data_IF_271823422484
#
_entry.id   IF_271823422484
#
_cell.length_a   1.000
_cell.length_b   1.000
_cell.length_c   1.000
_cell.angle_alpha   90.00
_cell.angle_beta   90.00
_cell.angle_gamma   90.00
#
_symmetry.space_group_name_H-M   'P 1'
#
loop_
_entity.id
_entity.type
_entity.pdbx_description
1 polymer ?
#
# COMPACT_ATOMS: atom_id res chain seq x y z
N UNK A 1 -16.93 -15.48 62.55
CA UNK A 1 -18.34 -14.28 62.19
C UNK A 1 -18.62 -15.08 60.87
N UNK A 2 -19.51 -15.94 60.60
CA UNK A 2 -20.77 -15.80 60.57
C UNK A 2 -21.50 -14.74 59.66
N UNK A 3 -21.92 -14.67 58.94
CA UNK A 3 -23.24 -15.21 57.95
C UNK A 3 -23.67 -14.77 56.67
N UNK A 4 -24.11 -15.14 55.78
CA UNK A 4 -25.33 -16.27 55.30
C UNK A 4 -26.06 -15.68 54.03
N UNK A 5 -26.01 -17.01 53.10
CA UNK A 5 -26.39 -17.22 51.81
C UNK A 5 -27.75 -16.73 51.59
N UNK A 6 -27.94 -16.39 50.81
CA UNK A 6 -29.83 -16.19 49.92
C UNK A 6 -29.60 -16.75 48.97
N UNK A 7 -30.11 -17.76 48.93
CA UNK A 7 -30.87 -18.19 47.41
C UNK A 7 -32.48 -17.44 46.93
N UNK A 8 -32.60 -16.98 46.01
CA UNK A 8 -33.75 -16.75 45.22
C UNK A 8 -34.59 -17.68 44.15
N UNK A 9 -34.96 -18.47 44.08
CA UNK A 9 -35.56 -19.66 43.70
C UNK A 9 -36.38 -18.92 42.52
N UNK A 10 -36.75 -18.64 41.05
CA UNK A 10 -37.63 -17.97 40.72
C UNK A 10 -38.38 -19.22 39.50
N UNK A 11 -39.49 -19.86 40.11
CA UNK A 11 -40.78 -20.82 39.32
C UNK A 11 -40.75 -20.33 38.20
N UNK A 12 -41.29 -21.13 37.12
CA UNK A 12 -41.18 -21.67 35.75
C UNK A 12 -43.16 -21.65 35.91
N UNK A 13 -43.51 -20.47 34.92
CA UNK A 13 -45.16 -20.94 34.44
C UNK A 13 -44.80 -21.16 32.83
N UNK A 14 -45.43 -22.32 32.58
CA UNK A 14 -46.00 -23.23 31.37
C UNK A 14 -47.21 -21.99 31.08
N UNK A 15 -47.29 -21.90 29.86
CA UNK A 15 -48.40 -21.54 29.43
C UNK A 15 -48.45 -22.20 28.10
N UNK A 16 -49.46 -23.18 27.97
CA UNK A 16 -49.73 -23.60 26.89
C UNK A 16 -50.79 -23.18 26.20
N UNK A 17 -50.89 -22.87 25.16
CA UNK A 17 -51.94 -21.92 24.16
C UNK A 17 -52.04 -23.34 22.85
N UNK A 18 -53.13 -24.05 22.88
CA UNK A 18 -53.41 -24.94 21.62
C UNK A 18 -54.00 -23.75 20.66
N UNK A 19 -53.59 -23.41 19.97
CA UNK A 19 -54.39 -22.98 18.47
C UNK A 19 -54.69 -24.09 17.17
N UNK A 20 -55.83 -24.10 16.85
CA UNK A 20 -55.97 -25.18 15.59
C UNK A 20 -55.71 -24.76 14.08
N UNK A 21 -55.12 -25.53 13.79
CA UNK A 21 -54.92 -25.79 12.18
C UNK A 21 -56.66 -25.04 11.26
N UNK A 22 -56.17 -24.39 10.43
CA UNK A 22 -56.68 -24.03 9.67
C UNK A 22 -55.80 -24.38 7.98
N UNK A 23 -56.13 -25.05 7.21
CA UNK A 23 -56.09 -25.65 6.16
C UNK A 23 -56.61 -24.57 5.17
N UNK A 24 -55.62 -23.99 4.60
CA UNK A 24 -55.88 -22.55 3.75
C UNK A 24 -54.55 -23.06 2.17
N UNK A 25 -54.73 -23.57 1.07
CA UNK A 25 -53.83 -23.81 0.01
C UNK A 25 -54.01 -22.49 -0.86
N UNK A 26 -52.95 -21.70 -0.73
CA UNK A 26 -52.90 -20.25 -1.74
C UNK A 26 -51.44 -20.30 -2.35
N UNK A 27 -50.87 -20.90 -3.61
CA UNK A 27 -49.96 -20.60 -4.22
C UNK A 27 -49.56 -19.48 -4.90
N UNK A 28 -48.27 -18.61 -3.91
CA UNK A 28 -48.04 -17.40 -4.74
C UNK A 28 -46.22 -17.04 -3.85
N UNK A 29 -45.37 -18.19 -4.63
CA UNK A 29 -43.94 -17.66 -4.16
C UNK A 29 -43.56 -16.18 -4.87
N UNK A 30 -44.10 -15.36 -4.31
CA UNK A 30 -43.56 -14.46 -4.07
C UNK A 30 -42.54 -13.98 -3.16
N UNK A 31 -41.43 -14.30 -3.37
CA UNK A 31 -40.04 -14.11 -3.05
C UNK A 31 -39.85 -12.77 -3.22
N UNK A 32 -40.06 -11.54 -2.12
CA UNK A 32 -40.00 -10.55 -1.46
C UNK A 32 -38.33 -10.58 -1.19
N UNK A 33 -37.40 -10.36 -2.07
CA UNK A 33 -36.13 -9.79 -2.24
C UNK A 33 -36.48 -8.55 -1.08
N UNK A 34 -36.51 -8.66 -0.10
CA UNK A 34 -36.10 -7.27 0.84
C UNK A 34 -34.58 -6.87 0.14
N UNK A 35 -34.86 -5.67 -0.65
CA UNK A 35 -33.56 -4.59 -0.50
C UNK A 35 -33.02 -4.38 0.92
N UNK A 36 -32.26 -4.73 1.00
CA UNK A 36 -31.82 -4.10 2.54
C UNK A 36 -31.28 -2.73 2.18
N UNK A 37 -31.92 -1.50 2.69
CA UNK A 37 -31.70 -0.26 2.80
C UNK A 37 -29.91 -0.37 2.93
N UNK A 38 -28.96 0.25 2.20
CA UNK A 38 -28.38 0.32 2.46
C UNK A 38 -28.09 1.62 2.57
N UNK A 39 -27.46 2.38 3.85
CA UNK A 39 -27.23 3.64 4.45
C UNK A 39 -26.08 3.87 3.32
N UNK A 40 -25.89 5.08 3.03
CA UNK A 40 -25.12 5.98 2.44
C UNK A 40 -23.80 5.62 3.11
N UNK A 41 -22.66 5.21 2.52
CA UNK A 41 -21.00 5.37 3.16
C UNK A 41 -20.13 6.47 2.79
N UNK A 42 -20.03 7.44 4.30
CA UNK A 42 -19.03 8.42 4.37
C UNK A 42 -17.83 7.94 5.28
N UNK A 43 -17.01 8.47 4.53
CA UNK A 43 -15.11 8.39 5.15
C UNK A 43 -14.58 9.66 4.58
N UNK A 44 -14.01 9.65 5.53
CA UNK A 44 -12.78 11.23 5.54
C UNK A 44 -11.76 10.97 5.02
N UNK A 45 -11.66 11.39 3.77
CA UNK A 45 -10.09 10.89 2.71
C UNK A 45 -9.51 12.30 3.26
N UNK A 46 -8.62 12.64 3.82
CA UNK A 46 -7.87 13.52 4.05
C UNK A 46 -8.06 14.58 4.44
N UNK A 47 -9.28 14.82 5.27
CA UNK A 47 -10.10 15.58 6.25
C UNK A 47 -11.07 16.22 5.06
N UNK A 48 -11.60 15.55 4.18
CA UNK A 48 -12.76 15.77 2.92
C UNK A 48 -13.69 14.10 3.01
N UNK A 49 -14.96 14.58 3.20
CA UNK A 49 -15.69 13.39 3.56
C UNK A 49 -15.98 13.29 1.76
N UNK A 50 -15.67 11.76 1.59
CA UNK A 50 -16.02 10.81 0.24
C UNK A 50 -17.57 10.33 0.73
N UNK A 51 -18.29 10.26 -0.03
CA UNK A 51 -19.67 9.84 0.19
C UNK A 51 -19.94 8.79 -1.44
N UNK A 52 -20.45 7.47 -0.73
CA UNK A 52 -21.24 7.02 -1.92
C UNK A 52 -22.76 6.10 -1.37
N UNK A 53 -23.48 5.86 -2.15
CA UNK A 53 -24.85 5.58 -1.97
C UNK A 53 -25.19 4.10 -0.99
N UNK A 54 -24.05 2.97 -1.67
CA UNK A 54 -24.02 2.13 -1.49
C UNK A 54 -22.64 1.34 -1.31
N UNK A 55 -22.40 0.03 -0.52
CA UNK A 55 -21.08 -0.26 -0.93
C UNK A 55 -20.99 -0.96 -2.30
N UNK A 56 -19.46 -0.57 -2.94
CA UNK A 56 -19.06 -0.93 -4.51
C UNK A 56 -19.13 -2.02 -4.45
N UNK A 57 -19.88 -2.77 -5.29
CA UNK A 57 -19.78 -4.41 -6.03
C UNK A 57 -18.61 -4.32 -7.71
N UNK A 58 -18.63 -3.05 -8.08
CA UNK A 58 -17.91 -3.03 -9.18
C UNK A 58 -16.99 -1.91 -9.21
N UNK A 59 -15.72 -2.26 -8.53
CA UNK A 59 -14.25 -1.40 -8.82
C UNK A 59 -13.90 -1.28 -9.86
N UNK A 60 -13.26 -0.34 -10.09
CA UNK A 60 -12.06 0.10 -11.43
C UNK A 60 -11.44 0.81 -10.18
N UNK A 61 -9.75 0.08 -10.93
CA UNK A 61 -8.70 0.19 -10.40
C UNK A 61 -7.92 0.87 -11.08
N UNK A 62 -7.07 2.56 -11.18
CA UNK A 62 -6.32 2.74 -11.60
C UNK A 62 -5.39 3.52 -11.19
N UNK A 63 -4.71 2.40 -10.23
CA UNK A 63 -3.57 2.56 -9.64
C UNK A 63 -2.86 1.43 -8.99
N UNK A 64 -1.81 0.57 -9.02
CA UNK A 64 -1.13 -0.34 -8.83
C UNK A 64 -1.08 -0.33 -7.30
N UNK A 65 -0.79 0.59 -6.61
CA UNK A 65 -0.39 0.48 -5.06
C UNK A 65 -2.31 0.75 -4.33
N UNK A 66 -3.14 0.89 -5.26
CA UNK A 66 -4.60 0.95 -4.08
C UNK A 66 -4.85 -0.26 -5.08
N UNK A 67 -4.82 -0.84 -6.55
CA UNK A 67 -4.94 -2.65 -6.09
C UNK A 67 -4.54 -3.31 -5.64
N UNK A 68 -3.76 -3.42 -5.19
CA UNK A 68 -3.26 -4.13 -3.92
C UNK A 68 -3.86 -4.07 -2.70
N UNK A 69 -3.34 -2.92 -2.13
CA UNK A 69 -4.97 -2.27 -1.24
C UNK A 69 -6.02 -2.86 -1.09
N UNK A 70 -6.33 -3.03 -2.35
CA UNK A 70 -8.27 -3.53 -2.40
C UNK A 70 -8.23 -4.94 -2.18
N UNK A 71 -7.15 -5.43 -2.96
CA UNK A 71 -7.03 -6.87 -2.44
C UNK A 71 -6.94 -7.52 -1.20
N UNK A 72 -5.71 -6.48 -0.70
CA UNK A 72 -5.12 -6.85 0.86
C UNK A 72 -6.47 -6.74 1.91
N UNK A 73 -7.33 -5.65 1.52
CA UNK A 73 -8.39 -5.54 2.70
C UNK A 73 -9.76 -6.31 1.87
N UNK A 74 -9.22 -7.30 1.51
CA UNK A 74 -10.18 -8.42 0.93
C UNK A 74 -11.09 -7.78 -0.35
N UNK A 75 -11.07 -6.46 -0.18
CA UNK A 75 -12.03 -6.15 -1.63
C UNK A 75 -11.87 -7.17 -2.89
N UNK A 76 -11.01 -7.82 -3.41
CA UNK A 76 -10.13 -8.36 -4.79
C UNK A 76 -11.47 -8.67 -5.60
N UNK A 77 -12.72 -9.28 -4.92
CA UNK A 77 -13.75 -10.04 -5.53
C UNK A 77 -14.86 -8.78 -5.84
N UNK A 78 -14.62 -7.83 -5.28
CA UNK A 78 -15.12 -6.44 -5.83
C UNK A 78 -14.59 -5.70 -7.35
N UNK A 79 -13.51 -5.64 -7.17
CA UNK A 79 -12.34 -5.32 -8.40
C UNK A 79 -12.98 -5.93 -9.66
N UNK A 80 -13.19 -5.09 -10.54
CA UNK A 80 -13.77 -5.78 -12.25
C UNK A 80 -12.69 -5.45 -13.00
N UNK A 81 -12.24 -4.20 -12.63
CA UNK A 81 -10.70 -4.12 -13.72
C UNK A 81 -9.79 -3.17 -13.25
N UNK A 82 -8.42 -3.29 -13.84
CA UNK A 82 -7.42 -2.64 -12.79
C UNK A 82 -6.32 -1.85 -14.28
N UNK A 83 -5.83 -1.11 -14.61
CA UNK A 83 -4.73 -0.61 -15.22
C UNK A 83 -4.14 -1.23 -15.59
N UNK A 84 -3.00 -1.27 -16.83
CA UNK A 84 -1.87 -1.70 -17.49
C UNK A 84 -0.88 -2.49 -16.34
N UNK A 85 -0.56 -1.56 -15.12
CA UNK A 85 0.19 -1.98 -14.68
C UNK A 85 -0.25 -2.54 -13.02
N UNK A 86 -1.15 -2.71 -12.58
CA UNK A 86 -1.68 -3.22 -11.29
C UNK A 86 -1.76 -5.15 -11.79
N UNK A 87 -0.81 -5.46 -11.68
CA UNK A 87 -0.27 -6.70 -11.77
C UNK A 87 0.11 -7.89 -10.80
N UNK A 88 -0.29 -7.31 -9.30
CA UNK A 88 -0.31 -7.77 -8.37
C UNK A 88 -1.35 -7.60 -7.38
N UNK A 89 -2.02 -8.43 -6.90
CA UNK A 89 -1.68 -10.01 -7.20
C UNK A 89 -1.99 -10.63 -8.16
N UNK A 90 -1.64 -11.75 -8.49
CA UNK A 90 -1.59 -12.42 -9.95
C UNK A 90 -3.20 -12.55 -10.06
N UNK A 91 -3.87 -12.48 -9.59
CA UNK A 91 -5.58 -12.60 -9.48
C UNK A 91 -6.25 -11.24 -9.92
N UNK A 92 -5.18 -10.19 -9.71
CA UNK A 92 -5.85 -8.80 -10.57
C UNK A 92 -6.04 -8.85 -12.15
N UNK A 93 -7.67 -8.46 -12.15
CA UNK A 93 -8.35 -8.38 -13.49
C UNK A 93 -7.60 -6.89 -13.82
N UNK A 94 -5.94 -7.13 -14.85
CA UNK A 94 -5.70 -6.35 -15.24
C UNK A 94 -6.16 -6.04 -16.87
N UNK A 95 -5.69 -4.66 -17.68
CA UNK A 95 -6.64 -4.53 -18.95
C UNK A 95 -5.38 -3.89 -19.18
N UNK A 96 -6.09 -2.81 -19.99
CA UNK A 96 -5.43 -1.86 -20.97
C UNK A 96 -5.13 -0.61 -20.84
N UNK A 97 -6.49 -0.38 -19.50
CA UNK A 97 -6.22 0.87 -19.16
C UNK A 97 -5.20 1.38 -18.64
N UNK A 98 -5.41 2.81 -18.64
CA UNK A 98 -3.77 3.57 -17.95
C UNK A 98 -4.19 4.60 -17.07
N UNK A 99 -3.80 4.50 -15.80
CA UNK A 99 -3.64 5.54 -15.02
C UNK A 99 -2.95 6.99 -15.16
N UNK A 100 -2.01 6.83 -15.77
CA UNK A 100 -1.57 7.68 -16.35
C UNK A 100 -2.08 8.24 -17.94
N UNK A 101 -2.59 8.22 -18.89
CA UNK A 101 -3.44 8.52 -19.88
C UNK A 101 -4.73 7.80 -20.00
N UNK A 102 -5.43 7.96 -19.37
CA UNK A 102 -7.28 7.49 -19.04
C UNK A 102 -8.15 7.97 -19.99
N UNK A 103 -8.94 6.22 -20.50
CA UNK A 103 -10.07 6.84 -21.68
C UNK A 103 -11.17 6.77 -20.74
N UNK A 104 -11.78 7.84 -20.48
CA UNK A 104 -12.99 7.84 -19.72
C UNK A 104 -14.25 7.43 -20.54
N UNK A 105 -14.68 6.97 -21.34
CA UNK A 105 -15.44 6.23 -22.33
C UNK A 105 -14.93 4.60 -21.94
N UNK A 106 -13.66 4.33 -22.17
CA UNK A 106 -13.37 2.95 -21.85
C UNK A 106 -13.74 2.34 -20.64
N UNK A 107 -13.35 3.54 -19.70
CA UNK A 107 -13.52 2.87 -18.41
C UNK A 107 -15.28 2.87 -17.79
N UNK A 108 -15.56 3.33 -18.06
CA UNK A 108 -17.63 3.75 -18.11
C UNK A 108 -17.77 2.69 -18.92
N UNK A 109 -17.25 1.97 -19.51
CA UNK A 109 -17.71 0.66 -20.49
C UNK A 109 -17.56 -0.45 -19.93
N UNK A 110 -17.06 -0.65 -18.60
CA UNK A 110 -16.90 -1.66 -17.68
C UNK A 110 -18.49 -1.39 -16.23
N UNK A 111 -19.22 -0.27 -16.80
CA UNK A 111 -20.37 -0.34 -15.62
C UNK A 111 -19.62 -0.33 -13.91
N UNK A 112 -18.54 0.39 -14.12
CA UNK A 112 -18.30 0.67 -12.54
C UNK A 112 -19.26 2.00 -11.93
N UNK A 113 -19.27 1.47 -10.59
CA UNK A 113 -19.98 2.00 -8.93
C UNK A 113 -18.65 2.72 -8.05
N UNK A 114 -17.74 2.49 -8.28
CA UNK A 114 -16.33 3.11 -7.77
C UNK A 114 -15.42 3.04 -9.02
N UNK A 115 -14.20 4.28 -9.50
CA UNK A 115 -13.41 4.05 -10.05
C UNK A 115 -12.00 4.70 -8.59
N UNK A 116 -10.96 4.16 -8.42
CA UNK A 116 -10.34 4.29 -7.28
C UNK A 116 -8.63 4.82 -8.66
N UNK A 117 -8.04 5.90 -8.17
CA UNK A 117 -7.48 6.74 -8.79
C UNK A 117 -6.11 7.36 -7.53
N UNK A 118 -4.88 7.48 -8.14
CA UNK A 118 -3.60 7.92 -7.50
C UNK A 118 -3.39 9.24 -7.65
N UNK A 119 -4.02 9.98 -8.85
CA UNK A 119 -4.13 11.26 -9.68
C UNK A 119 -4.51 11.56 -9.91
N UNK A 120 -5.19 12.75 -11.03
CA UNK A 120 -6.55 13.44 -11.62
C UNK A 120 -6.13 13.64 -12.54
N UNK A 121 -5.52 13.19 -14.31
CA UNK A 121 -5.15 13.54 -15.22
C UNK A 121 -5.73 14.29 -15.86
N UNK A 122 -6.15 15.14 -16.40
CA UNK A 122 -7.03 15.89 -17.48
C UNK A 122 -8.16 16.04 -17.60
N UNK A 123 -8.67 16.30 -15.74
CA UNK A 123 -9.95 16.69 -15.11
C UNK A 123 -10.33 15.02 -15.12
N UNK A 124 -9.60 14.05 -14.98
CA UNK A 124 -10.10 12.63 -15.18
C UNK A 124 -11.48 12.31 -13.76
N UNK A 125 -11.61 12.90 -12.80
CA UNK A 125 -12.32 12.40 -11.59
C UNK A 125 -13.45 13.84 -11.98
N UNK A 126 -13.36 14.78 -11.99
CA UNK A 126 -14.55 15.48 -12.83
C UNK A 126 -15.70 15.27 -14.25
N UNK A 127 -14.31 14.71 -15.15
CA UNK A 127 -15.46 13.85 -16.29
C UNK A 127 -16.21 12.50 -16.28
N UNK A 128 -15.57 11.58 -14.96
CA UNK A 128 -16.12 10.64 -14.17
C UNK A 128 -17.36 10.86 -13.34
N UNK A 129 -17.34 11.76 -12.93
CA UNK A 129 -18.27 12.48 -12.13
C UNK A 129 -19.56 12.96 -12.89
N UNK A 130 -19.14 13.19 -13.79
CA UNK A 130 -19.67 13.64 -14.38
C UNK A 130 -21.10 12.85 -15.44
N UNK A 131 -20.20 11.93 -15.71
CA UNK A 131 -20.91 10.40 -15.83
C UNK A 131 -21.78 9.50 -15.42
N UNK A 132 -21.80 10.06 -13.84
CA UNK A 132 -22.36 9.71 -12.74
C UNK A 132 -21.42 8.38 -12.37
N UNK A 133 -19.97 8.31 -12.48
CA UNK A 133 -19.42 7.43 -11.66
C UNK A 133 -18.44 8.20 -9.94
N UNK A 134 -19.03 7.62 -9.14
CA UNK A 134 -17.83 8.38 -7.98
C UNK A 134 -16.82 8.09 -8.44
N UNK A 135 -15.38 9.01 -7.48
CA UNK A 135 -14.11 8.05 -7.44
C UNK A 135 -13.43 8.37 -6.87
N UNK A 136 -12.94 8.24 -5.68
CA UNK A 136 -11.98 7.76 -5.26
C UNK A 136 -10.68 8.34 -5.09
N UNK A 137 -10.59 9.60 -4.89
CA UNK A 137 -8.84 9.74 -4.91
C UNK A 137 -8.33 9.36 -3.99
N UNK A 138 -6.81 8.75 -4.16
CA UNK A 138 -5.70 8.48 -2.94
C UNK A 138 -4.37 9.01 -3.76
N UNK A 139 -4.28 9.97 -3.52
CA UNK A 139 -2.91 10.76 -3.52
C UNK A 139 -1.51 9.82 -3.56
N UNK A 140 -0.57 10.03 -3.57
CA UNK A 140 0.60 9.15 -3.76
C UNK A 140 0.97 9.56 -2.01
N UNK A 141 1.28 8.55 -1.40
CA UNK A 141 1.17 8.43 0.26
C UNK A 141 2.82 9.26 0.16
N UNK A 142 3.22 10.14 1.00
CA UNK A 142 4.03 10.89 1.82
C UNK A 142 5.00 9.63 2.81
N UNK A 143 4.44 9.22 3.17
CA UNK A 143 5.08 8.38 4.51
C UNK A 143 3.91 7.11 4.77
N UNK A 144 4.56 6.11 5.78
CA UNK A 144 4.02 4.79 6.12
C UNK A 144 2.55 5.06 6.92
N UNK A 145 2.42 6.22 7.51
CA UNK A 145 1.37 6.56 8.00
C UNK A 145 0.31 6.76 6.85
N UNK A 146 0.64 7.67 5.96
CA UNK A 146 -0.35 7.28 4.83
C UNK A 146 -0.65 5.95 4.11
N UNK A 147 0.14 5.32 4.04
CA UNK A 147 -0.29 3.82 3.14
C UNK A 147 -1.06 3.50 4.32
N UNK A 148 -0.88 3.32 5.62
CA UNK A 148 -1.95 2.04 6.95
C UNK A 148 -3.30 3.58 6.69
N UNK A 149 -3.74 4.80 6.53
CA UNK A 149 -4.34 5.09 5.92
C UNK A 149 -5.23 5.07 4.80
N UNK A 150 -4.44 4.82 4.08
CA UNK A 150 -5.26 4.23 2.59
C UNK A 150 -5.73 2.89 2.90
N UNK A 151 -5.56 2.32 3.64
CA UNK A 151 -5.60 0.79 3.54
C UNK A 151 -7.49 0.73 4.41
N UNK A 152 -6.67 1.63 5.38
CA UNK A 152 -8.28 2.07 6.18
C UNK A 152 -9.60 2.63 5.27
N UNK A 153 -9.22 3.16 5.10
CA UNK A 153 -9.95 4.13 3.95
C UNK A 153 -10.54 3.04 2.34
N UNK A 154 -9.79 2.17 2.36
CA UNK A 154 -10.09 1.12 0.79
C UNK A 154 -11.12 0.52 2.01
N UNK A 155 -10.63 -0.01 3.22
CA UNK A 155 -11.39 -1.15 3.83
C UNK A 155 -12.84 -0.42 4.03
N UNK A 156 -13.04 0.79 4.72
CA UNK A 156 -14.13 1.54 4.91
C UNK A 156 -15.35 1.32 3.88
N UNK A 157 -14.32 2.16 2.81
CA UNK A 157 -15.06 2.47 1.60
C UNK A 157 -15.60 1.17 0.93
N UNK A 158 -14.83 -0.07 1.17
CA UNK A 158 -15.60 -1.01 0.13
C UNK A 158 -16.30 -2.45 1.35
N UNK A 159 -16.05 -1.85 2.93
CA UNK A 159 -17.40 -2.55 3.68
C UNK A 159 -16.28 -3.78 4.12
N UNK A 160 -14.49 -3.34 4.22
CA UNK A 160 -14.32 -4.75 5.15
C UNK A 160 -13.57 -3.80 6.00
N UNK A 161 -13.54 -3.03 6.68
CA UNK A 161 -12.51 -2.01 8.05
C UNK A 161 -12.22 -3.23 8.53
N UNK A 162 -12.65 -4.12 8.88
CA UNK A 162 -12.54 -4.87 10.09
C UNK A 162 -10.81 -5.64 9.97
N UNK A 163 -10.81 -6.04 8.32
CA UNK A 163 -9.94 -6.98 7.54
C UNK A 163 -8.93 -5.86 6.93
N UNK A 164 -9.15 -4.52 7.01
CA UNK A 164 -8.13 -3.21 7.13
C UNK A 164 -7.65 -3.48 8.14
N UNK A 165 -8.09 -3.15 9.09
CA UNK A 165 -7.26 -3.07 10.73
C UNK A 165 -6.27 -4.22 11.02
N UNK A 166 -7.00 -5.34 10.49
CA UNK A 166 -6.22 -6.43 11.03
C UNK A 166 -4.51 -6.43 9.89
N UNK A 167 -4.87 -5.99 8.37
CA UNK A 167 -3.69 -6.46 7.86
C UNK A 167 -2.84 -4.54 8.16
N UNK A 168 -3.27 -3.78 8.62
CA UNK A 168 -2.75 -1.95 9.43
C UNK A 168 -1.84 -3.08 10.50
N UNK A 169 -2.61 -3.61 11.34
CA UNK A 169 -1.91 -4.25 12.60
C UNK A 169 -0.73 -5.05 12.62
N UNK A 170 -0.74 -6.48 11.04
CA UNK A 170 0.09 -6.74 10.73
C UNK A 170 1.23 -6.37 10.21
N UNK A 171 1.27 -5.08 9.46
CA UNK A 171 2.21 -4.56 8.23
C UNK A 171 2.94 -3.63 9.64
N UNK A 172 2.38 -3.20 10.58
CA UNK A 172 2.95 -1.98 11.54
C UNK A 172 3.65 -3.03 12.44
N UNK A 173 3.07 -4.11 12.85
CA UNK A 173 3.90 -5.33 13.38
C UNK A 173 5.14 -5.88 13.05
N UNK A 174 5.06 -6.06 11.37
CA UNK A 174 6.41 -6.71 11.00
C UNK A 174 7.37 -5.45 10.83
N UNK A 175 6.70 -4.45 10.48
CA UNK A 175 7.63 -2.79 9.96
C UNK A 175 8.64 -3.04 11.67
N UNK A 176 8.00 -2.69 12.28
CA UNK A 176 8.52 -2.26 14.00
C UNK A 176 9.39 -3.00 14.10
N UNK A 177 9.12 -4.78 13.70
CA UNK A 177 10.35 -5.88 14.04
C UNK A 177 11.62 -5.73 13.10
N UNK A 178 10.77 -5.74 12.13
CA UNK A 178 12.87 -5.29 11.54
C UNK A 178 13.45 -4.37 11.36
N UNK A 179 12.78 -2.94 11.98
CA UNK A 179 13.47 -2.22 12.41
C UNK A 179 14.45 -2.51 13.21
N UNK A 180 13.13 -2.67 14.74
CA UNK A 180 14.17 -3.17 16.27
C UNK A 180 15.21 -4.16 16.22
N UNK A 181 14.74 -4.94 14.83
CA UNK A 181 15.96 -6.29 14.79
C UNK A 181 17.14 -5.55 13.93
N UNK A 182 17.44 -4.26 13.30
CA UNK A 182 18.84 -3.32 12.82
C UNK A 182 19.98 -3.39 13.92
N UNK A 183 20.76 -3.45 14.14
CA UNK A 183 21.35 -3.29 14.62
C UNK A 183 22.12 -1.39 14.58
N UNK A 184 21.68 -0.64 15.90
CA UNK A 184 22.42 0.23 16.03
C UNK A 184 24.09 0.22 15.74
N UNK A 185 24.24 1.65 14.90
CA UNK A 185 25.45 1.76 14.31
C UNK A 185 26.13 3.32 15.05
N UNK A 186 27.48 3.44 15.47
CA UNK A 186 28.16 4.32 15.72
C UNK A 186 27.94 5.59 14.92
N UNK A 187 28.03 5.28 13.53
CA UNK A 187 27.85 6.41 12.55
C UNK A 187 26.54 6.01 11.32
N UNK A 188 26.11 6.40 10.90
CA UNK A 188 24.83 6.24 10.01
C UNK A 188 25.39 6.06 8.59
N UNK A 189 25.16 5.03 7.94
CA UNK A 189 25.71 4.65 6.88
C UNK A 189 24.91 5.17 5.50
N UNK A 190 25.93 5.57 4.28
CA UNK A 190 25.06 6.10 3.40
C UNK A 190 24.37 5.41 2.45
N UNK A 191 23.55 5.84 1.68
CA UNK A 191 23.03 4.52 0.42
C UNK A 191 22.67 5.55 -0.92
N UNK A 192 22.29 4.90 -1.68
CA UNK A 192 22.04 5.33 -3.06
C UNK A 192 21.24 4.50 -3.39
N UNK A 193 19.66 4.84 -4.21
CA UNK A 193 18.70 4.17 -5.06
C UNK A 193 18.57 4.46 -5.97
N UNK A 194 19.16 3.51 -7.13
CA UNK A 194 19.08 3.80 -8.43
C UNK A 194 17.37 3.02 -9.24
N UNK A 195 16.98 4.51 -9.72
CA UNK A 195 15.79 4.18 -10.29
C UNK A 195 15.91 3.45 -11.74
N UNK A 196 16.78 3.92 -12.38
CA UNK A 196 16.99 3.59 -13.62
C UNK A 196 18.43 3.37 -14.54
N UNK A 197 19.13 3.13 -15.52
CA UNK A 197 19.81 2.88 -16.15
C UNK A 197 20.46 4.32 -16.42
N UNK A 198 19.82 5.49 -16.53
CA UNK A 198 20.24 6.93 -16.54
C UNK A 198 20.95 7.80 -15.24
N UNK A 199 20.48 6.99 -14.00
CA UNK A 199 21.00 7.47 -12.53
C UNK A 199 20.18 8.42 -11.75
N UNK A 200 18.97 8.23 -12.58
CA UNK A 200 17.69 8.74 -11.84
C UNK A 200 17.73 8.04 -10.18
N UNK A 201 17.49 8.72 -9.34
CA UNK A 201 16.95 8.49 -7.81
C UNK A 201 16.28 9.46 -7.19
N UNK A 202 16.14 9.04 -5.78
CA UNK A 202 15.58 9.86 -5.08
C UNK A 202 16.29 10.26 -3.49
N UNK A 203 15.23 11.31 -3.20
CA UNK A 203 15.87 12.08 -2.06
C UNK A 203 15.13 11.39 -0.73
N UNK A 204 15.69 12.11 0.52
CA UNK A 204 15.49 11.67 1.47
C UNK A 204 13.81 12.30 1.48
N UNK A 205 13.64 13.18 0.75
CA UNK A 205 11.81 13.86 1.17
C UNK A 205 10.94 13.11 -0.22
N UNK A 206 11.20 11.81 -0.24
CA UNK A 206 10.13 11.57 -1.07
C UNK A 206 10.19 10.17 -0.17
N UNK A 207 8.41 9.36 -0.44
CA UNK A 207 8.41 8.27 -0.10
C UNK A 207 8.89 7.64 0.52
N UNK A 208 10.20 7.06 -0.78
CA UNK A 208 10.66 5.51 -0.80
C UNK A 208 12.02 6.42 0.14
N UNK A 209 12.66 7.93 0.14
CA UNK A 209 13.43 8.09 0.79
C UNK A 209 12.95 8.31 2.56
N UNK A 210 11.94 8.37 2.71
CA UNK A 210 10.95 8.29 4.37
C UNK A 210 11.04 6.67 4.90
N UNK A 211 11.41 5.69 4.14
CA UNK A 211 11.65 4.41 3.72
C UNK A 211 12.89 3.90 4.79
N UNK A 212 13.75 4.67 3.94
CA UNK A 212 15.29 4.35 4.66
C UNK A 212 15.19 5.15 5.76
N UNK A 213 14.83 6.45 5.58
CA UNK A 213 15.10 7.10 7.40
C UNK A 213 14.39 6.15 8.86
N UNK A 214 13.38 5.35 8.10
CA UNK A 214 13.64 4.29 9.64
C UNK A 214 14.52 3.75 10.17
N UNK A 215 16.03 3.82 9.45
CA UNK A 215 17.05 2.73 9.86
C UNK A 215 17.82 3.69 9.89
N UNK A 216 17.45 5.18 9.99
CA UNK A 216 18.95 6.39 10.50
C UNK A 216 19.55 6.42 9.18
N UNK A 217 19.77 5.94 7.67
CA UNK A 217 20.87 5.67 6.53
C UNK A 217 20.32 7.65 5.97
N UNK A 218 21.80 7.79 5.44
CA UNK A 218 22.00 8.69 4.52
C UNK A 218 21.83 8.77 3.34
N UNK A 219 20.79 9.61 2.83
CA UNK A 219 20.98 9.83 1.32
C UNK A 219 22.18 10.86 0.77
N UNK A 220 23.13 9.79 -0.24
CA UNK A 220 24.03 10.79 -1.07
C UNK A 220 23.31 11.62 -1.74
N UNK A 221 22.14 11.63 -2.52
CA UNK A 221 21.69 12.29 -2.99
C UNK A 221 20.77 13.51 -2.99
N UNK A 222 20.52 13.45 -1.80
CA UNK A 222 20.23 15.02 -1.28
C UNK A 222 21.17 16.09 -1.37
N UNK A 223 22.31 16.06 -1.48
CA UNK A 223 23.20 17.30 -2.09
C UNK A 223 23.18 17.44 -3.65
N UNK A 224 22.41 16.64 -4.08
CA UNK A 224 22.15 16.82 -5.53
C UNK A 224 20.53 17.56 -5.52
N UNK A 225 20.10 17.61 -5.01
CA UNK A 225 18.82 18.53 -5.31
C UNK A 225 18.32 19.46 -3.46
N UNK A 226 19.62 20.30 -3.45
CA UNK A 226 19.39 20.92 -1.82
C UNK A 226 18.16 22.20 -1.59
N UNK A 227 17.40 22.28 -3.10
CA UNK A 227 16.54 23.10 -2.72
C UNK A 227 15.36 22.80 -3.09
N UNK A 228 15.27 21.17 -3.85
CA UNK A 228 14.11 20.61 -3.97
C UNK A 228 13.40 20.70 -5.38
N UNK A 229 14.37 21.25 -6.23
CA UNK A 229 14.23 21.74 -7.87
C UNK A 229 13.88 21.02 -8.66
N UNK A 230 14.23 19.07 -8.36
CA UNK A 230 14.35 18.38 -9.10
C UNK A 230 12.86 17.16 -8.01
N UNK A 231 11.89 18.01 -7.16
CA UNK A 231 10.92 17.66 -6.78
C UNK A 231 11.62 16.08 -5.65
N UNK A 232 12.73 15.92 -5.81
CA UNK A 232 13.03 14.67 -4.95
C UNK A 232 13.25 13.45 -5.96
N UNK A 233 13.56 13.91 -6.92
CA UNK A 233 14.20 12.91 -8.22
C UNK A 233 15.13 13.46 -9.25
N UNK A 234 16.27 13.87 -8.23
CA UNK A 234 17.55 14.18 -9.51
C UNK A 234 18.19 12.89 -10.05
N UNK A 235 18.87 13.62 -11.20
CA UNK A 235 19.18 12.71 -11.69
C UNK A 235 20.98 13.03 -11.56
N UNK A 236 21.51 11.52 -11.11
CA UNK A 236 23.24 12.13 -10.71
C UNK A 236 24.06 11.54 -11.72
N UNK A 237 25.42 12.43 -11.86
CA UNK A 237 26.11 11.62 -13.09
C UNK A 237 27.21 10.57 -12.23
N UNK A 238 28.34 9.75 -12.53
CA UNK A 238 28.77 8.99 -12.53
C UNK A 238 29.95 9.04 -11.42
N UNK A 239 30.12 10.45 -11.99
CA UNK A 239 31.53 11.36 -11.27
C UNK A 239 31.11 11.59 -9.62
N UNK A 240 29.79 11.93 -9.62
CA UNK A 240 29.25 12.96 -8.30
C UNK A 240 29.38 10.90 -7.56
N UNK A 241 28.50 9.57 -7.65
CA UNK A 241 28.75 8.73 -6.88
C UNK A 241 29.64 8.10 -6.79
N UNK A 242 30.74 8.40 -7.57
CA UNK A 242 32.24 7.91 -7.12
C UNK A 242 32.60 8.90 -5.73
N UNK A 243 32.57 9.80 -6.21
CA UNK A 243 32.64 11.02 -5.16
C UNK A 243 32.03 11.07 -3.45
N UNK A 244 31.03 10.82 -3.74
CA UNK A 244 29.88 10.13 -2.78
C UNK A 244 30.13 8.90 -2.26
N UNK A 245 30.19 7.71 -2.63
CA UNK A 245 30.77 6.40 -2.17
C UNK A 245 30.29 5.84 -1.57
N UNK A 246 29.03 5.42 -1.83
CA UNK A 246 27.85 5.06 -0.93
C UNK A 246 27.86 3.88 0.17
N UNK A 247 27.77 3.51 0.77
CA UNK A 247 27.82 2.42 1.71
C UNK A 247 26.74 1.19 1.00
N UNK A 248 26.26 1.57 0.78
CA UNK A 248 24.60 0.62 0.11
C UNK A 248 24.08 1.37 -1.08
N UNK A 249 23.86 0.36 -2.02
CA UNK A 249 23.21 0.38 -3.35
C UNK A 249 22.09 -0.38 -3.49
N UNK A 250 20.82 0.48 -3.71
CA UNK A 250 19.75 -0.29 -3.81
C UNK A 250 19.16 -0.08 -5.84
N UNK A 251 19.22 -1.24 -5.80
CA UNK A 251 18.38 -1.12 -7.26
C UNK A 251 17.03 -1.35 -7.55
N UNK A 252 16.37 -0.16 -7.45
CA UNK A 252 15.18 -0.79 -8.44
C UNK A 252 14.83 -1.18 -9.83
N UNK A 253 16.00 -0.90 -10.63
CA UNK A 253 15.78 -1.30 -12.04
C UNK A 253 17.36 -1.95 -12.53
N UNK A 254 17.58 -2.83 -12.77
CA UNK A 254 18.47 -3.47 -13.34
C UNK A 254 18.90 -4.94 -12.37
N UNK A 255 20.17 -5.44 -12.43
CA UNK A 255 20.54 -6.04 -11.71
C UNK A 255 21.74 -6.17 -10.84
N UNK A 256 22.15 -6.80 -9.97
CA UNK A 256 23.68 -6.56 -9.57
C UNK A 256 24.88 -7.17 -10.06
N UNK A 257 24.54 -7.83 -11.31
CA UNK A 257 25.75 -8.60 -12.21
C UNK A 257 26.21 -7.12 -12.92
N UNK A 258 24.66 -6.81 -14.18
CA UNK A 258 25.27 -5.69 -14.71
C UNK A 258 25.85 -4.49 -13.81
N UNK A 259 25.37 -4.24 -12.77
CA UNK A 259 25.66 -2.83 -12.29
C UNK A 259 27.18 -3.30 -12.02
N UNK A 260 27.58 -4.03 -11.58
CA UNK A 260 28.94 -4.58 -11.02
C UNK A 260 30.05 -4.26 -12.25
N UNK A 261 29.49 -4.77 -13.41
CA UNK A 261 30.12 -4.24 -15.03
C UNK A 261 30.52 -2.70 -15.33
N UNK A 262 29.51 -2.16 -14.75
CA UNK A 262 29.56 -0.60 -15.47
C UNK A 262 31.38 -0.18 -14.93
N UNK A 263 31.94 0.28 -16.02
CA UNK A 263 33.33 0.79 -15.68
C UNK A 263 33.66 1.90 -14.92
N UNK A 264 32.91 2.33 -14.18
CA UNK A 264 33.05 3.07 -12.86
C UNK A 264 32.58 3.08 -11.43
N UNK A 265 30.82 3.31 -11.83
CA UNK A 265 30.12 2.59 -10.68
C UNK A 265 30.13 1.18 -10.09
N UNK A 266 31.09 0.00 -11.18
CA UNK A 266 31.91 -1.17 -10.61
C UNK A 266 32.92 -0.94 -9.70
N UNK A 267 33.03 0.12 -9.54
CA UNK A 267 34.87 0.15 -8.25
C UNK A 267 33.99 0.77 -7.41
N UNK A 268 32.88 1.30 -7.26
CA UNK A 268 32.43 1.57 -5.17
C UNK A 268 32.90 0.81 -4.73
N UNK A 269 32.79 1.22 -3.06
CA UNK A 269 32.75 0.19 -2.13
C UNK A 269 31.56 -0.37 -2.02
N UNK A 270 30.22 0.24 -2.22
CA UNK A 270 29.67 -0.52 -1.77
C UNK A 270 29.55 -2.17 -2.68
N UNK A 271 30.44 -2.18 -4.11
CA UNK A 271 30.53 -3.52 -5.29
C UNK A 271 31.74 -4.27 -4.57
N UNK A 272 32.67 -3.59 -3.77
CA UNK A 272 33.23 -4.67 -3.09
C UNK A 272 33.63 -5.40 -1.98
N UNK A 273 32.50 -4.69 -1.12
CA UNK A 273 31.65 -5.25 -0.01
C UNK A 273 30.60 -5.72 0.23
N UNK A 274 30.12 -6.24 -1.03
CA UNK A 274 28.89 -6.67 -1.64
C UNK A 274 27.45 -6.15 -1.35
N UNK A 275 27.43 -5.30 -0.82
CA UNK A 275 26.44 -4.48 -0.14
C UNK A 275 25.35 -3.47 -1.57
N UNK A 276 25.73 -4.18 -3.11
CA UNK A 276 24.66 -3.74 -3.67
C UNK A 276 23.32 -4.74 -3.83
N UNK A 277 22.05 -4.06 -4.05
CA UNK A 277 21.21 -4.81 -2.91
C UNK A 277 19.89 -4.71 -4.45
N UNK A 278 19.53 -5.75 -5.04
CA UNK A 278 18.59 -5.64 -6.07
C UNK A 278 17.64 -5.65 -5.32
N UNK A 279 16.50 -4.75 -5.46
CA UNK A 279 15.10 -5.28 -4.81
C UNK A 279 13.91 -5.95 -6.00
N UNK A 280 13.30 -6.15 -4.71
CA UNK A 280 11.76 -6.85 -5.51
C UNK A 280 11.14 -5.85 -6.35
N UNK A 281 10.74 -6.19 -7.54
CA UNK A 281 10.17 -5.63 -8.21
C UNK A 281 8.83 -4.75 -7.73
N UNK A 282 8.81 -3.64 -8.40
CA UNK A 282 7.89 -2.88 -7.25
C UNK A 282 7.60 -2.53 -6.21
N UNK A 283 8.27 -3.05 -5.56
CA UNK A 283 7.75 -2.86 -4.02
C UNK A 283 8.67 -1.30 -3.15
N UNK A 284 9.91 -1.21 -3.46
CA UNK A 284 10.05 0.45 -3.54
C UNK A 284 9.12 1.61 -3.96
N UNK A 285 8.13 1.10 -5.49
CA UNK A 285 7.62 2.19 -6.04
C UNK A 285 6.15 2.04 -5.97
N UNK A 286 5.64 1.21 -4.89
CA UNK A 286 4.45 0.59 -4.50
C UNK A 286 3.92 1.14 -3.49
N UNK A 287 3.32 2.34 -2.76
CA UNK A 287 2.71 2.83 -1.45
C UNK A 287 1.80 1.57 -1.27
N UNK A 288 1.98 0.69 -0.91
CA UNK A 288 0.55 -0.89 -1.15
C UNK A 288 1.36 -1.89 0.43
N UNK A 289 0.60 -2.57 0.73
CA UNK A 289 1.27 -3.82 1.64
C UNK A 289 2.21 -4.46 1.39
N UNK A 290 2.96 -4.60 0.15
CA UNK A 290 4.22 -4.70 0.33
C UNK A 290 5.21 -4.04 0.49
N UNK A 291 5.08 -2.99 0.92
CA UNK A 291 5.99 -1.80 1.40
C UNK A 291 6.50 -2.67 2.68
N UNK A 292 6.40 -3.44 3.32
CA UNK A 292 6.97 -4.51 4.34
C UNK A 292 8.18 -5.07 3.85
N UNK A 293 7.74 -5.63 2.62
CA UNK A 293 8.97 -6.83 2.12
C UNK A 293 10.48 -5.64 1.88
N UNK A 294 9.86 -4.62 1.06
CA UNK A 294 11.05 -3.03 1.48
C UNK A 294 11.57 -2.99 2.44
N UNK A 295 11.16 -2.94 3.19
CA UNK A 295 11.53 -2.53 5.12
C UNK A 295 12.61 -3.66 5.08
N UNK A 296 12.26 -4.97 5.00
CA UNK A 296 12.81 -6.25 5.74
C UNK A 296 14.12 -6.49 4.39
N UNK A 297 14.14 -6.10 3.38
CA UNK A 297 15.06 -5.78 2.49
C UNK A 297 16.08 -4.55 2.96
N UNK A 298 15.55 -3.42 2.94
CA UNK A 298 16.71 -1.97 3.89
C UNK A 298 17.20 -2.84 5.01
N UNK A 299 16.43 -3.66 6.08
CA UNK A 299 16.55 -4.11 7.10
C UNK A 299 18.27 -5.25 6.90
N UNK A 300 17.64 -6.29 6.32
CA UNK A 300 18.63 -7.54 5.85
C UNK A 300 20.07 -6.61 5.62
N UNK A 301 20.19 -5.58 4.44
CA UNK A 301 20.98 -5.31 4.09
C UNK A 301 22.35 -4.66 4.96
N UNK A 302 21.30 -3.75 5.94
CA UNK A 302 22.24 -2.69 7.00
C UNK A 302 22.76 -3.66 8.04
N UNK A 303 21.70 -4.66 8.47
CA UNK A 303 22.43 -5.88 9.23
C UNK A 303 23.50 -6.99 8.58
N UNK A 304 23.75 -7.19 7.55
CA UNK A 304 24.56 -7.92 6.95
C UNK A 304 25.85 -6.75 6.46
N UNK A 305 25.89 -5.43 6.11
CA UNK A 305 26.85 -4.90 6.15
C UNK A 305 27.34 -4.22 7.76
N UNK A 306 26.60 -4.27 8.31
CA UNK A 306 26.96 -4.17 10.25
C UNK A 306 28.04 -5.42 10.70
N UNK A 307 27.22 -6.90 10.35
CA UNK A 307 28.07 -7.62 10.52
C UNK A 307 29.32 -8.15 9.98
N UNK A 308 29.49 -7.59 8.61
CA UNK A 308 30.87 -7.80 7.73
C UNK A 308 31.98 -6.11 8.60
N UNK A 309 31.54 -5.57 9.11
CA UNK A 309 32.31 -4.26 9.62
C UNK A 309 33.02 -4.54 10.93
N UNK A 310 31.73 -5.44 11.82
CA UNK A 310 32.40 -6.12 12.83
C UNK A 310 33.38 -6.72 13.10
N UNK A 311 32.87 -8.19 11.88
CA UNK A 311 33.99 -9.19 11.68
C UNK A 311 35.69 -8.18 11.35
N UNK A 312 35.92 -7.27 11.14
CA UNK A 312 36.78 -6.52 10.43
C UNK A 312 37.65 -5.83 11.31
N UNK A 313 36.88 -5.64 12.79
CA UNK A 313 37.65 -5.11 13.89
C UNK A 313 38.14 -5.41 14.81
N UNK A 314 37.64 -7.03 15.15
CA UNK A 314 38.19 -8.26 15.91
C UNK A 314 39.27 -8.74 15.24
#
# INVERSE_FOLDING_TARGET
MRTASSRLVVAAFLSMSLVAAACGSDTGDASTSESVPTDPITVDVYGTPFTIDARPERIVSLSPSATEGLFAVGAGPQVIAADEFSDFPAESPTTTLSGFTPNVEAIVAFDPDLVVVSFDPGDLVASLEAAGVPVLLLDAAVDLDDVMRQLEILGAVTGNLDTAFEVVVDLEARISVAVAATPELDEPLTYFHLLDETLFTVTSSTFIGSVYGLFGLVNVADAADPDGSAFGFPQLSAEFLVDADPDLVFLASGDVDSFRELPVLGQLRAVEDDAVIELLPDVSSRWGPRIVDFVEQIASAVTRLAAGVLALVR
#
